data_IF_728076242943
#
_entry.id   IF_728076242943
#
_cell.length_a   1.000
_cell.length_b   1.000
_cell.length_c   1.000
_cell.angle_alpha   90.00
_cell.angle_beta   90.00
_cell.angle_gamma   90.00
#
_symmetry.space_group_name_H-M   'P 1'
#
loop_
_entity.id
_entity.type
_entity.pdbx_description
1 polymer ?
#
# COMPACT_ATOMS: atom_id res chain seq x y z
N UNK A 1 -12.80 -5.99 12.89
CA UNK A 1 -11.63 -6.12 11.92
C UNK A 1 -10.71 -5.17 11.51
N UNK A 2 -8.98 -5.02 11.31
CA UNK A 2 -8.55 -3.68 11.32
C UNK A 2 -8.68 -3.25 9.82
N UNK A 3 -8.38 -2.32 9.52
CA UNK A 3 -8.00 -1.86 8.03
C UNK A 3 -6.41 -2.36 7.65
N UNK A 4 -6.34 -2.74 6.53
CA UNK A 4 -4.38 -3.08 6.41
C UNK A 4 -4.05 -2.33 5.26
N UNK A 5 -2.85 -2.18 5.85
CA UNK A 5 -1.75 -1.57 4.58
C UNK A 5 -0.87 -1.98 3.94
N UNK A 6 -0.85 -2.84 2.37
CA UNK A 6 -0.07 -3.37 2.32
C UNK A 6 1.69 -2.21 1.53
N UNK A 7 2.41 -2.67 2.55
CA UNK A 7 3.85 -1.45 1.98
C UNK A 7 4.91 -2.72 0.88
N UNK A 8 4.72 -2.27 -0.43
CA UNK A 8 5.54 -2.88 -1.57
C UNK A 8 6.76 -1.72 -1.82
N UNK A 9 8.18 -2.46 -1.32
CA UNK A 9 9.35 -1.56 -1.37
C UNK A 9 10.68 -2.51 -1.19
N UNK A 10 11.18 -2.47 -2.48
CA UNK A 10 12.37 -3.11 -2.32
C UNK A 10 13.44 -2.58 -1.67
N UNK A 11 13.53 -0.93 -1.15
CA UNK A 11 14.45 -0.67 -0.34
C UNK A 11 14.18 -1.46 0.81
N UNK A 12 14.86 -2.31 2.00
CA UNK A 12 14.70 -2.54 3.34
C UNK A 12 14.49 -1.03 4.10
N UNK A 13 15.41 -0.07 3.67
CA UNK A 13 15.72 0.94 4.64
C UNK A 13 14.31 1.57 4.81
N UNK A 14 13.73 2.12 3.08
CA UNK A 14 12.81 2.54 3.33
C UNK A 14 11.56 1.72 3.90
N UNK A 15 11.29 0.43 3.61
CA UNK A 15 9.78 -0.57 3.70
C UNK A 15 9.94 -0.34 5.18
N UNK A 16 11.14 -0.74 6.11
CA UNK A 16 11.29 -0.71 7.52
C UNK A 16 11.03 0.73 8.18
N UNK A 17 11.49 1.70 7.81
CA UNK A 17 11.11 3.11 7.94
C UNK A 17 9.61 3.35 8.09
N UNK A 18 8.75 2.97 6.27
CA UNK A 18 7.48 3.04 6.55
C UNK A 18 6.45 2.46 7.46
N UNK A 19 6.89 1.12 7.73
CA UNK A 19 6.47 0.25 8.28
C UNK A 19 6.51 0.85 10.02
N UNK A 20 7.48 1.32 10.64
CA UNK A 20 7.34 1.49 11.61
C UNK A 20 6.74 3.04 11.80
N UNK A 21 6.96 3.99 10.84
CA UNK A 21 6.32 5.12 10.85
C UNK A 21 4.87 4.99 10.94
N UNK A 22 3.67 4.43 10.71
CA UNK A 22 2.80 3.62 10.16
C UNK A 22 1.77 2.98 11.68
N UNK A 23 3.00 1.71 11.75
CA UNK A 23 3.05 1.43 13.40
C UNK A 23 2.57 2.15 14.56
N UNK A 24 3.66 2.88 14.22
CA UNK A 24 3.80 3.96 15.58
C UNK A 24 2.23 5.68 15.33
N UNK A 25 2.39 5.74 14.18
CA UNK A 25 1.53 6.95 14.03
C UNK A 25 -0.07 6.21 13.96
N UNK A 26 -0.50 5.64 13.15
CA UNK A 26 -1.65 4.68 12.77
C UNK A 26 -1.72 3.63 13.18
N UNK A 27 -2.14 3.85 14.69
CA UNK A 27 -2.30 2.52 15.63
C UNK A 27 -3.26 1.71 15.26
N UNK A 28 -4.23 2.18 14.42
CA UNK A 28 -5.64 1.20 14.13
C UNK A 28 -5.61 0.56 12.95
N UNK A 29 -4.66 0.76 12.32
CA UNK A 29 -4.45 -0.33 10.82
C UNK A 29 -3.23 -1.14 11.32
N UNK A 30 -3.68 -2.64 10.68
CA UNK A 30 -2.76 -3.87 10.43
C UNK A 30 -1.89 -3.53 9.02
N UNK A 31 -0.47 -3.66 8.86
CA UNK A 31 0.58 -3.09 8.26
C UNK A 31 1.08 -4.62 8.22
N UNK A 32 1.36 -5.12 6.60
CA UNK A 32 2.10 -5.78 6.28
C UNK A 32 3.21 -5.09 5.24
N UNK A 33 4.29 -6.28 4.85
CA UNK A 33 5.17 -5.45 3.91
C UNK A 33 5.67 -6.61 2.97
N UNK A 34 6.16 -6.44 1.88
CA UNK A 34 6.76 -7.21 0.90
C UNK A 34 7.89 -6.22 0.20
N UNK A 35 8.74 -7.28 0.00
CA UNK A 35 10.34 -6.61 -0.87
C UNK A 35 9.97 -6.45 -2.63
N UNK A 36 9.10 -7.08 -3.23
CA UNK A 36 8.74 -7.44 -4.09
C UNK A 36 7.47 -7.45 -4.90
N UNK A 37 6.76 -7.62 -6.03
CA UNK A 37 5.81 -8.22 -6.08
C UNK A 37 5.08 -9.44 -5.87
N UNK A 38 5.98 -10.28 -6.05
CA UNK A 38 5.94 -11.72 -5.82
C UNK A 38 5.39 -11.50 -4.56
N UNK A 39 5.94 -11.62 -3.59
CA UNK A 39 6.10 -11.33 -2.00
C UNK A 39 4.72 -11.15 -1.60
N UNK A 40 4.25 -9.82 -2.74
CA UNK A 40 3.13 -9.06 -2.20
C UNK A 40 1.79 -9.57 -3.03
N UNK A 41 1.82 -10.44 -3.87
CA UNK A 41 1.22 -11.33 -4.30
C UNK A 41 0.85 -12.58 -3.42
N UNK A 42 2.03 -13.30 -2.97
CA UNK A 42 1.43 -14.38 -2.20
C UNK A 42 0.70 -14.01 -0.49
N UNK A 43 1.10 -12.42 -0.18
CA UNK A 43 0.51 -12.13 1.04
C UNK A 43 -1.25 -11.86 0.70
N UNK A 44 -1.17 -11.66 -0.30
CA UNK A 44 -2.75 -11.33 -1.07
C UNK A 44 -3.71 -13.07 -1.08
N UNK A 45 -3.00 -13.87 -1.53
CA UNK A 45 -3.65 -14.52 -1.99
C UNK A 45 -3.26 -15.86 -1.07
N UNK A 46 -2.95 -15.52 0.11
CA UNK A 46 -3.24 -16.04 1.34
C UNK A 46 -4.11 -15.64 2.31
N UNK A 47 -5.45 -14.89 1.41
CA UNK A 47 -6.37 -14.20 1.92
C UNK A 47 -6.17 -13.01 2.90
N UNK A 48 -5.24 -11.86 2.62
CA UNK A 48 -5.22 -10.49 2.86
C UNK A 48 -6.18 -9.34 1.98
N UNK A 49 -7.12 -8.67 2.67
CA UNK A 49 -7.57 -7.96 2.51
C UNK A 49 -7.08 -6.36 2.27
N UNK A 50 -6.43 -5.74 2.18
CA UNK A 50 -5.94 -4.59 2.52
C UNK A 50 -6.38 -3.79 1.93
N UNK A 51 -6.62 -2.39 2.78
CA UNK A 51 -7.89 -1.20 1.73
C UNK A 51 -6.73 -0.93 1.17
N UNK A 52 -5.51 -0.31 1.36
CA UNK A 52 -4.40 0.64 0.36
C UNK A 52 -3.20 -0.29 0.57
N UNK A 53 -2.28 -0.39 -0.67
CA UNK A 53 -1.04 -0.72 -0.90
C UNK A 53 -0.81 0.46 -1.56
N UNK A 54 0.96 0.48 -0.72
CA UNK A 54 1.72 1.53 -0.89
C UNK A 54 2.87 1.17 -1.53
N UNK A 55 2.89 1.28 -3.05
CA UNK A 55 3.52 0.34 -4.13
C UNK A 55 4.84 1.41 -5.08
N UNK A 56 5.85 0.63 -4.59
CA UNK A 56 7.03 1.11 -5.52
C UNK A 56 7.02 0.59 -7.28
N UNK A 57 7.17 1.13 -7.68
CA UNK A 57 7.23 0.77 -9.31
C UNK A 57 8.34 -0.01 -9.72
N UNK A 58 9.94 0.37 -9.35
CA UNK A 58 10.76 0.23 -9.73
C UNK A 58 11.45 -0.28 -8.77
N UNK A 59 10.76 -1.87 -9.30
CA UNK A 59 11.84 -3.38 -8.20
C UNK A 59 12.21 -4.45 -8.69
N UNK A 60 12.82 -5.22 -8.01
CA UNK A 60 14.09 -6.31 -9.08
C UNK A 60 12.62 -7.65 -8.89
N UNK A 61 13.14 -8.70 -10.09
CA UNK A 61 12.02 -9.92 -9.90
C UNK A 61 10.58 -9.67 -10.33
N UNK A 62 9.71 -8.86 -9.39
CA UNK A 62 8.47 -7.99 -10.45
C UNK A 62 8.45 -7.19 -9.99
N UNK A 63 7.96 -6.22 -11.34
CA UNK A 63 8.21 -5.05 -10.51
C UNK A 63 6.48 -4.26 -10.40
N UNK A 64 6.19 -2.58 -9.94
CA UNK A 64 4.94 -2.34 -9.69
C UNK A 64 4.28 -2.60 -10.80
N UNK A 65 4.15 -2.40 -12.19
CA UNK A 65 3.26 -2.71 -13.81
C UNK A 65 3.41 -3.99 -13.45
N UNK A 66 3.98 -4.77 -13.19
CA UNK A 66 3.75 -6.43 -13.46
C UNK A 66 2.84 -6.52 -12.41
N UNK A 67 3.25 -6.02 -10.91
CA UNK A 67 2.49 -6.78 -9.65
C UNK A 67 0.87 -6.50 -10.01
N UNK A 68 1.12 -5.06 -10.66
CA UNK A 68 -0.46 -4.67 -11.06
C UNK A 68 -1.21 -5.18 -12.15
N UNK A 69 -0.36 -5.99 -13.04
CA UNK A 69 -1.22 -6.71 -14.13
C UNK A 69 -1.27 -7.97 -13.56
N UNK A 70 -1.02 -8.90 -12.55
CA UNK A 70 -0.81 -9.68 -11.99
C UNK A 70 -2.34 -9.75 -11.10
N UNK A 71 -2.64 -8.49 -10.12
CA UNK A 71 -3.66 -8.48 -9.00
C UNK A 71 -5.02 -8.69 -10.39
N UNK A 72 -4.84 -7.80 -11.64
CA UNK A 72 -5.79 -8.16 -12.26
C UNK A 72 -6.13 -8.95 -12.81
N UNK A 73 -4.94 -9.92 -13.35
CA UNK A 73 -5.58 -10.86 -14.05
C UNK A 73 -5.75 -12.30 -13.28
N UNK A 74 -5.03 -12.24 -11.89
CA UNK A 74 -5.74 -13.28 -10.59
C UNK A 74 -6.92 -12.84 -10.17
N UNK A 75 -7.77 -11.36 -10.23
CA UNK A 75 -8.77 -10.87 -9.47
C UNK A 75 -8.41 -10.70 -7.56
N UNK A 76 -7.23 -10.05 -7.92
CA UNK A 76 -7.03 -10.65 -6.32
C UNK A 76 -7.35 -8.89 -5.78
N UNK A 77 -7.61 -8.45 -4.58
CA UNK A 77 -7.69 -7.42 -3.73
C UNK A 77 -8.50 -6.47 -4.93
N UNK A 78 -9.67 -6.59 -5.13
CA UNK A 78 -10.48 -6.01 -6.33
C UNK A 78 -11.05 -3.90 -5.65
N UNK A 79 -11.18 -4.54 -4.32
CA UNK A 79 -11.31 -3.46 -3.69
C UNK A 79 -10.04 -1.99 -2.91
N UNK A 80 -9.02 -2.85 -3.22
CA UNK A 80 -7.55 -2.56 -2.76
C UNK A 80 -7.51 -0.85 -3.54
N UNK A 81 -7.00 0.02 -2.59
CA UNK A 81 -6.76 1.67 -3.47
C UNK A 81 -4.65 1.22 -3.59
N UNK A 82 -5.10 1.57 -4.75
CA UNK A 82 -2.70 1.74 -5.15
C UNK A 82 -2.05 2.73 -5.02
N UNK A 83 -1.33 3.20 -3.96
CA UNK A 83 -0.71 4.92 -4.21
C UNK A 83 0.88 4.51 -4.78
N UNK A 84 1.53 5.13 -5.76
CA UNK A 84 1.98 4.55 -5.84
C UNK A 84 3.11 5.56 -5.76
N UNK A 85 4.88 4.82 -5.21
CA UNK A 85 5.85 5.07 -4.59
C UNK A 85 6.85 5.39 -5.76
N UNK A 86 7.31 6.81 -6.21
CA UNK A 86 8.39 6.53 -7.25
C UNK A 86 9.01 7.92 -7.50
N UNK A 87 10.08 7.22 -7.49
CA UNK A 87 11.20 8.53 -8.23
C UNK A 87 11.40 9.10 -9.47
N UNK A 88 10.70 8.49 -10.01
CA UNK A 88 10.33 8.55 -11.56
C UNK A 88 8.92 8.91 -11.37
N UNK A 89 8.59 10.49 -11.70
CA UNK A 89 7.17 11.28 -11.51
C UNK A 89 6.34 11.11 -12.74
N UNK A 90 7.19 11.12 -14.17
CA UNK A 90 6.82 11.02 -15.24
C UNK A 90 6.26 9.20 -15.72
N UNK A 91 7.04 8.75 -15.24
CA UNK A 91 6.72 7.19 -15.25
C UNK A 91 5.50 6.65 -14.15
N UNK A 92 5.40 7.35 -13.07
CA UNK A 92 4.39 6.86 -12.47
C UNK A 92 2.78 7.90 -12.91
N UNK A 93 3.21 8.84 -13.53
CA UNK A 93 1.76 9.54 -13.88
C UNK A 93 0.75 9.06 -15.68
N UNK A 94 1.90 8.00 -15.98
CA UNK A 94 1.84 7.22 -17.39
C UNK A 94 1.12 5.94 -16.37
N UNK A 95 1.11 5.73 -15.44
CA UNK A 95 0.33 4.28 -15.23
C UNK A 95 -1.32 4.42 -14.91
N UNK A 96 -2.06 3.71 -15.73
CA UNK A 96 -3.65 3.75 -15.51
C UNK A 96 -4.21 2.31 -15.47
N UNK A 97 -4.60 2.07 -14.27
CA UNK A 97 -4.58 1.15 -13.62
C UNK A 97 -5.83 1.71 -12.62
N UNK A 98 -7.07 0.87 -12.90
CA UNK A 98 -8.25 1.54 -11.82
C UNK A 98 -8.21 1.60 -10.56
N UNK A 99 -7.78 1.01 -10.30
CA UNK A 99 -7.32 0.90 -8.45
C UNK A 99 -5.72 1.43 -7.76
N UNK A 100 -5.15 2.98 -9.05
CA UNK A 100 -4.48 3.15 -8.90
C UNK A 100 -4.92 5.10 -8.43
N UNK A 101 -4.90 5.44 -6.87
CA UNK A 101 -5.80 6.23 -6.58
C UNK A 101 -4.58 7.66 -6.63
N UNK A 102 -3.59 7.87 -6.38
CA UNK A 102 -2.62 8.66 -6.29
C UNK A 102 -1.01 8.34 -6.51
N UNK A 103 -0.44 9.42 -6.09
CA UNK A 103 0.92 9.33 -6.66
C UNK A 103 2.01 9.76 -5.26
N UNK A 104 2.98 9.44 -4.61
CA UNK A 104 4.12 10.36 -3.51
C UNK A 104 4.58 10.04 -4.55
N UNK A 105 5.44 11.24 -4.69
CA UNK A 105 6.75 11.36 -5.48
C UNK A 105 8.27 10.70 -4.22
N UNK A 106 8.94 10.24 -4.54
CA UNK A 106 10.37 10.28 -3.63
C UNK A 106 11.42 11.21 -3.97
N UNK A 107 11.80 11.58 -2.72
CA UNK A 107 11.77 11.65 -1.08
C UNK A 107 10.80 12.06 -0.89
N UNK A 108 9.73 11.70 -0.31
CA UNK A 108 8.35 11.34 0.53
C UNK A 108 8.67 12.23 2.07
N UNK A 109 7.92 13.10 2.50
CA UNK A 109 7.92 13.77 3.90
C UNK A 109 6.79 12.60 4.50
N UNK A 110 6.76 12.09 5.56
CA UNK A 110 6.27 11.53 6.93
C UNK A 110 5.07 12.17 6.67
N UNK A 111 4.63 13.56 6.95
CA UNK A 111 3.39 14.03 6.90
C UNK A 111 2.34 13.85 5.50
N UNK A 112 3.24 13.52 4.51
CA UNK A 112 2.53 12.87 3.33
C UNK A 112 2.15 12.18 3.13
N UNK A 113 3.03 11.06 3.42
CA UNK A 113 2.91 9.35 3.46
C UNK A 113 1.08 9.19 4.92
N UNK A 114 1.61 9.74 5.92
CA UNK A 114 0.94 9.92 7.04
C UNK A 114 -0.88 10.35 6.18
N UNK A 115 -0.73 11.56 5.92
CA UNK A 115 -2.16 11.51 5.17
C UNK A 115 -2.78 11.65 4.13
N UNK A 116 -2.01 10.58 3.12
CA UNK A 116 -2.50 8.96 2.11
C UNK A 116 -2.92 7.84 3.25
N UNK A 117 -2.31 7.80 3.93
CA UNK A 117 -2.84 6.72 4.68
C UNK A 117 -3.89 6.63 5.05
N UNK A 118 -4.20 8.18 6.24
CA UNK A 118 -5.25 8.22 6.92
C UNK A 118 -6.37 8.74 5.89
N UNK A 119 -6.40 9.32 4.79
CA UNK A 119 -7.30 9.07 3.96
C UNK A 119 -8.24 8.22 3.24
N UNK A 120 -7.42 6.71 2.86
CA UNK A 120 -7.85 5.23 2.78
C UNK A 120 -8.44 4.88 3.25
N UNK A 121 -7.26 4.85 4.95
CA UNK A 121 -7.40 3.90 5.99
C UNK A 121 -8.17 4.81 7.22
N UNK A 122 -8.98 5.62 7.30
CA UNK A 122 -9.49 6.48 8.73
C UNK A 122 -9.96 5.59 9.35
N UNK A 123 -9.47 6.03 11.05
CA UNK A 123 -10.09 5.71 12.12
C UNK A 123 -11.57 5.37 11.87
N UNK A 124 -12.36 4.25 11.71
CA UNK A 124 -13.54 4.20 11.91
C UNK A 124 -13.69 4.00 13.39
N UNK A 125 -14.31 4.47 14.24
CA UNK A 125 -15.08 4.39 15.56
C UNK A 125 -15.95 3.45 15.69
N UNK A 126 -16.64 3.49 14.73
CA UNK A 126 -18.22 2.42 14.41
C UNK A 126 -17.65 0.97 14.07
N UNK A 127 -16.12 1.06 13.55
CA UNK A 127 -15.40 -0.39 13.45
C UNK A 127 -14.77 -1.21 14.38
N UNK A 128 -14.41 -0.54 14.98
CA UNK A 128 -13.56 -0.70 16.23
C UNK A 128 -13.85 -0.64 17.71
N UNK A 129 -14.97 0.64 17.89
CA UNK A 129 -15.75 0.52 19.15
C UNK A 129 -17.18 0.47 19.01
N UNK A 130 -17.43 -0.33 17.49
CA UNK A 130 -18.89 -0.35 17.66
C UNK A 130 -19.57 -1.12 18.40
N UNK A 131 -19.20 -1.99 18.99
CA UNK A 131 -19.79 -2.41 20.68
C UNK A 131 -20.29 -1.11 21.73
N UNK A 132 -18.95 -0.12 21.50
CA UNK A 132 -19.51 0.88 22.40
C UNK A 132 -20.71 1.83 22.12
N UNK A 133 -21.29 1.45 20.58
CA UNK A 133 -22.11 1.84 20.33
C UNK A 133 -23.23 1.19 20.26
#
# INVERSE_FOLDING_TARGET
MRPGVLVIEDDADIRETVVALLEDEVPWIQVSSASDGQEALEILEEGAEPCLALLDIMMPVMNGLEFLDALRDRGLAPTMHVVLLSAYVQLAKSVTYPGVTGLLPKPFRAADLLAVVRRHCPETPGADSAPAT
#
